data_IF_106547026163
#
_entry.id   IF_106547026163
#
_cell.length_a   1.000
_cell.length_b   1.000
_cell.length_c   1.000
_cell.angle_alpha   90.00
_cell.angle_beta   90.00
_cell.angle_gamma   90.00
#
_symmetry.space_group_name_H-M   'P 1'
#
loop_
_entity.id
_entity.type
_entity.pdbx_description
1 polymer ?
#
# COMPACT_ATOMS: atom_id res chain seq x y z
N UNK A 1 -50.64 45.39 -14.04
CA UNK A 1 -50.39 46.87 -13.76
C UNK A 1 -49.50 46.64 -12.40
N UNK A 2 -48.68 47.46 -12.64
CA UNK A 2 -47.56 47.61 -11.71
C UNK A 2 -47.33 47.11 -10.05
N UNK A 3 -46.05 47.08 -9.94
CA UNK A 3 -45.89 46.74 -8.57
C UNK A 3 -45.25 47.25 -7.41
N UNK A 4 -46.16 47.65 -5.74
CA UNK A 4 -45.36 48.09 -5.15
C UNK A 4 -46.22 47.40 -3.30
N UNK A 5 -45.62 46.59 -2.87
CA UNK A 5 -44.70 46.53 -1.29
C UNK A 5 -45.64 47.54 -0.41
N UNK A 6 -45.56 46.97 0.75
CA UNK A 6 -45.04 46.96 1.84
C UNK A 6 -45.16 46.00 3.12
N UNK A 7 -44.18 45.12 3.63
CA UNK A 7 -43.58 45.22 5.03
C UNK A 7 -44.71 44.50 5.89
N UNK A 8 -44.13 42.83 6.88
CA UNK A 8 -44.48 43.20 7.98
C UNK A 8 -42.95 41.97 8.17
N UNK A 9 -42.07 43.20 9.18
CA UNK A 9 -40.48 42.48 9.52
C UNK A 9 -40.74 41.25 10.44
N UNK A 10 -40.18 40.21 10.65
CA UNK A 10 -39.78 39.35 11.88
C UNK A 10 -38.47 38.97 11.71
N UNK A 11 -38.01 40.36 12.74
CA UNK A 11 -36.27 39.80 12.70
C UNK A 11 -35.86 39.13 14.05
N UNK A 12 -36.02 37.50 14.31
CA UNK A 12 -35.31 37.28 16.03
C UNK A 12 -34.54 36.01 15.48
N UNK A 13 -32.78 36.94 15.22
CA UNK A 13 -32.00 36.29 16.63
C UNK A 13 -31.05 35.13 16.20
N UNK A 14 -29.58 35.98 16.15
CA UNK A 14 -28.68 35.25 15.97
C UNK A 14 -28.17 33.62 16.52
N UNK A 15 -27.75 32.65 16.07
CA UNK A 15 -26.97 32.40 16.98
C UNK A 15 -25.74 31.73 15.93
N UNK A 16 -25.18 32.36 16.29
CA UNK A 16 -23.24 32.34 15.55
C UNK A 16 -23.02 30.93 16.56
N UNK A 17 -23.08 29.46 15.86
CA UNK A 17 -22.28 28.71 16.23
C UNK A 17 -22.15 27.09 14.78
N UNK A 18 -21.85 28.00 13.41
CA UNK A 18 -21.75 27.03 12.68
C UNK A 18 -20.28 26.72 12.91
N UNK A 19 -19.95 26.60 14.41
CA UNK A 19 -18.89 25.65 13.63
C UNK A 19 -18.84 24.56 12.41
N UNK A 20 -18.35 24.79 11.86
CA UNK A 20 -17.96 24.12 10.32
C UNK A 20 -16.73 23.39 10.74
N UNK A 21 -16.65 22.37 11.41
CA UNK A 21 -15.94 21.57 11.45
C UNK A 21 -15.54 21.01 10.27
N UNK A 22 -14.27 21.52 10.04
CA UNK A 22 -13.90 21.24 8.74
C UNK A 22 -13.05 19.54 9.17
N UNK A 23 -13.87 19.10 8.84
CA UNK A 23 -13.56 17.68 8.50
C UNK A 23 -12.81 17.34 6.82
N UNK A 24 -11.36 17.79 7.74
CA UNK A 24 -10.56 17.38 6.17
C UNK A 24 -10.93 16.03 6.14
N UNK A 25 -11.33 15.61 5.33
CA UNK A 25 -10.79 13.49 5.20
C UNK A 25 -9.48 13.85 4.65
N UNK A 26 -8.65 13.87 5.54
CA UNK A 26 -7.56 12.90 5.75
C UNK A 26 -7.74 11.83 5.37
N UNK A 27 -7.13 10.94 4.24
CA UNK A 27 -7.03 9.53 4.33
C UNK A 27 -6.27 9.18 4.92
N UNK A 28 -6.91 8.49 6.10
CA UNK A 28 -5.67 7.51 6.52
C UNK A 28 -4.44 6.68 5.85
N UNK A 29 -3.58 7.13 6.17
CA UNK A 29 -2.34 6.34 5.62
C UNK A 29 -2.09 5.28 6.06
N UNK A 30 -2.37 3.68 5.28
CA UNK A 30 -2.34 2.95 5.37
C UNK A 30 -0.99 2.34 6.13
N UNK A 31 -1.71 1.67 7.22
CA UNK A 31 -0.92 0.69 8.05
C UNK A 31 0.20 -0.12 7.37
N UNK A 32 1.50 -0.17 7.97
CA UNK A 32 2.59 -1.16 7.18
C UNK A 32 2.49 -2.40 7.76
N UNK A 33 2.06 -2.76 8.96
CA UNK A 33 1.92 -4.41 9.35
C UNK A 33 0.81 -5.30 8.90
N UNK A 34 -0.29 -3.99 8.87
CA UNK A 34 -1.76 -4.40 7.88
C UNK A 34 -1.74 -5.00 6.75
N UNK A 35 -0.51 -4.04 5.96
CA UNK A 35 -0.37 -4.31 4.47
C UNK A 35 -0.21 -5.19 4.54
N UNK A 36 1.43 -5.52 5.12
CA UNK A 36 2.08 -6.90 5.04
C UNK A 36 1.38 -8.10 5.20
N UNK A 37 0.42 -8.41 5.85
CA UNK A 37 -0.01 -9.70 6.49
C UNK A 37 -1.46 -9.92 5.20
N UNK A 38 -1.85 -8.69 4.50
CA UNK A 38 -2.48 -8.71 3.39
C UNK A 38 -2.09 -9.25 2.48
N UNK A 39 -0.82 -8.55 1.95
CA UNK A 39 0.00 -9.23 0.86
C UNK A 39 0.42 -10.37 0.95
N UNK A 40 1.00 -10.89 2.28
CA UNK A 40 0.92 -12.88 2.26
C UNK A 40 -0.35 -13.02 2.48
N UNK A 41 -1.42 -12.88 2.93
CA UNK A 41 -2.22 -13.92 2.56
C UNK A 41 -3.04 -13.92 1.03
N UNK A 42 -2.57 -12.72 0.15
CA UNK A 42 -3.01 -12.90 -0.97
C UNK A 42 -2.37 -13.71 -1.98
N UNK A 43 -1.28 -13.74 -1.09
CA UNK A 43 -0.24 -14.60 -2.09
C UNK A 43 -0.36 -15.91 -1.39
N UNK A 44 -0.39 -16.32 -0.30
CA UNK A 44 -1.16 -17.73 0.05
C UNK A 44 -2.70 -18.26 -0.79
N UNK A 45 -3.40 -17.63 -0.89
CA UNK A 45 -4.67 -17.78 -1.41
C UNK A 45 -4.59 -17.67 -2.75
N UNK A 46 -3.57 -17.14 -3.75
CA UNK A 46 -3.50 -16.80 -4.84
C UNK A 46 -2.38 -16.17 -5.67
N UNK A 47 -0.99 -17.77 -5.39
CA UNK A 47 0.06 -17.39 -5.51
C UNK A 47 0.25 -17.38 -6.84
N UNK A 48 -0.44 -17.85 -7.79
CA UNK A 48 -0.10 -17.64 -9.46
C UNK A 48 -0.45 -16.50 -10.11
N UNK A 49 -1.31 -16.16 -9.41
CA UNK A 49 -2.25 -15.17 -9.71
C UNK A 49 -1.42 -13.49 -9.15
N UNK A 50 -0.41 -13.99 -8.33
CA UNK A 50 0.02 -12.75 -7.84
C UNK A 50 0.87 -11.64 -8.31
N UNK A 51 0.39 -10.48 -7.92
CA UNK A 51 1.23 -9.15 -8.79
C UNK A 51 2.32 -8.97 -7.83
N UNK A 52 3.32 -8.68 -7.84
CA UNK A 52 4.28 -8.31 -6.99
C UNK A 52 4.41 -6.41 -7.04
N UNK A 53 4.24 -6.16 -8.14
CA UNK A 53 4.50 -4.38 -8.61
C UNK A 53 3.30 -4.24 -7.74
N UNK A 54 1.83 -4.89 -7.93
CA UNK A 54 0.56 -4.14 -7.30
C UNK A 54 1.09 -3.98 -5.86
N UNK A 55 1.51 -5.32 -5.11
CA UNK A 55 2.09 -5.36 -3.72
C UNK A 55 2.83 -4.85 -3.59
N UNK A 56 3.91 -4.19 -4.19
CA UNK A 56 5.68 -2.99 -4.10
C UNK A 56 4.19 -1.56 -4.16
N UNK A 57 3.60 -1.40 -4.79
CA UNK A 57 2.85 -0.16 -4.72
C UNK A 57 1.92 0.48 -3.45
N UNK A 58 1.10 -1.00 -3.21
CA UNK A 58 0.58 -1.18 -2.27
C UNK A 58 1.27 -0.63 -0.64
N UNK A 59 2.75 -1.62 -0.26
CA UNK A 59 4.08 -1.39 0.46
C UNK A 59 3.95 -0.22 0.57
N UNK A 60 4.49 0.99 -0.48
CA UNK A 60 5.28 1.88 -0.68
C UNK A 60 4.26 2.93 -0.03
N UNK A 61 2.82 2.88 -0.45
CA UNK A 61 1.75 3.66 -0.04
C UNK A 61 1.70 3.72 1.82
N UNK A 62 1.97 2.68 2.10
CA UNK A 62 1.79 2.37 3.60
C UNK A 62 2.90 2.88 4.52
N UNK A 63 2.69 2.86 5.93
CA UNK A 63 3.63 3.83 6.53
C UNK A 63 3.55 3.06 8.23
N UNK A 64 4.67 3.13 8.69
CA UNK A 64 5.41 2.44 10.12
C UNK A 64 5.65 3.07 11.27
N UNK A 65 4.06 3.80 11.86
CA UNK A 65 4.63 5.03 13.10
C UNK A 65 4.87 6.15 12.28
N UNK A 66 4.27 6.66 10.88
CA UNK A 66 4.63 7.56 10.16
C UNK A 66 5.89 7.60 9.01
N UNK A 67 6.49 6.68 9.40
CA UNK A 67 8.03 6.26 8.43
C UNK A 67 7.30 5.34 7.33
N UNK A 68 8.08 5.58 5.73
CA UNK A 68 8.09 5.50 4.96
C UNK A 68 8.58 3.57 5.06
N UNK A 69 8.47 2.19 4.96
CA UNK A 69 8.86 1.15 4.80
C UNK A 69 9.75 0.53 3.87
N UNK A 70 9.76 1.20 2.47
CA UNK A 70 10.62 0.94 1.61
C UNK A 70 10.37 2.36 0.17
N UNK A 71 11.09 2.19 -0.64
CA UNK A 71 10.70 2.94 -1.90
C UNK A 71 10.83 2.35 -3.17
N UNK A 72 10.01 2.74 -4.35
CA UNK A 72 9.85 1.84 -5.53
C UNK A 72 11.16 3.20 -6.36
N UNK A 73 11.76 3.92 -5.65
CA UNK A 73 12.62 5.01 -6.20
C UNK A 73 14.38 4.66 -6.43
N UNK A 74 13.77 3.95 -5.46
CA UNK A 74 15.89 3.14 -5.30
C UNK A 74 15.57 1.52 -5.55
N UNK A 75 16.57 1.43 -6.70
CA UNK A 75 17.09 0.07 -6.35
C UNK A 75 16.91 -0.82 -5.55
N UNK A 76 17.10 -1.66 -5.38
CA UNK A 76 17.53 -3.34 -3.99
C UNK A 76 18.90 -2.86 -3.74
N UNK A 77 19.87 -3.01 -3.11
CA UNK A 77 21.52 -3.30 -3.12
C UNK A 77 21.61 -4.59 -3.35
N UNK A 78 22.88 -4.50 -4.11
CA UNK A 78 23.58 -6.15 -3.95
C UNK A 78 23.10 -7.03 -3.17
N UNK A 79 23.34 -6.69 -1.96
CA UNK A 79 22.90 -7.75 -0.98
C UNK A 79 21.39 -8.10 -0.83
N UNK A 80 20.88 -7.21 -0.61
CA UNK A 80 19.13 -7.82 -1.53
C UNK A 80 18.94 -8.74 -2.25
N UNK A 81 19.80 -8.46 -3.43
CA UNK A 81 19.72 -9.18 -4.35
C UNK A 81 20.17 -10.67 -4.05
N UNK A 82 21.05 -10.45 -3.60
CA UNK A 82 21.84 -12.22 -2.98
C UNK A 82 20.87 -12.90 -1.57
N UNK A 83 20.69 -12.20 -0.93
CA UNK A 83 19.31 -12.24 -0.12
C UNK A 83 18.01 -13.51 -0.95
N UNK A 84 17.20 -12.59 -1.93
CA UNK A 84 16.81 -13.26 -2.53
C UNK A 84 16.82 -14.43 -3.72
N UNK A 85 18.18 -14.61 -3.87
CA UNK A 85 19.04 -15.79 -4.37
C UNK A 85 18.81 -16.93 -3.43
N UNK A 86 19.02 -16.29 -2.33
CA UNK A 86 18.81 -17.47 -0.74
C UNK A 86 17.72 -17.75 -0.84
N UNK A 87 16.64 -17.58 -1.21
CA UNK A 87 15.48 -17.52 -0.91
C UNK A 87 14.92 -19.05 -1.68
N UNK A 88 15.75 -18.59 -3.29
CA UNK A 88 15.39 -19.86 -4.27
C UNK A 88 16.09 -20.97 -3.90
N UNK A 89 16.54 -20.77 -3.25
CA UNK A 89 17.80 -22.46 -2.93
C UNK A 89 16.74 -23.36 -1.55
N UNK A 90 16.09 -22.91 -0.73
CA UNK A 90 15.03 -23.09 0.08
C UNK A 90 14.04 -24.30 -0.66
N UNK A 91 14.21 -25.41 0.37
CA UNK A 91 13.40 -26.61 -0.35
C UNK A 91 12.19 -26.06 -0.50
N UNK A 92 11.10 -25.26 0.47
CA UNK A 92 9.77 -25.69 0.66
C UNK A 92 9.23 -24.26 -0.37
N UNK A 93 10.04 -23.23 -1.49
CA UNK A 93 9.68 -22.24 -2.33
C UNK A 93 9.03 -22.96 -3.42
N UNK A 94 7.71 -23.16 -3.45
CA UNK A 94 6.93 -23.13 -4.54
C UNK A 94 7.22 -22.64 -5.99
N UNK A 95 6.62 -23.43 -7.01
CA UNK A 95 6.65 -22.65 -8.40
C UNK A 95 6.39 -21.48 -8.81
N UNK A 96 5.54 -20.78 -7.75
CA UNK A 96 4.62 -19.61 -7.72
C UNK A 96 5.60 -18.42 -7.40
N UNK A 97 6.31 -19.14 -6.09
CA UNK A 97 7.58 -18.21 -5.64
C UNK A 97 8.91 -17.83 -6.57
N UNK A 98 9.10 -18.83 -6.91
CA UNK A 98 10.11 -18.68 -8.49
C UNK A 98 9.69 -17.77 -9.61
N UNK A 99 8.29 -18.04 -9.66
CA UNK A 99 7.79 -17.44 -10.58
C UNK A 99 7.46 -15.59 -10.58
N UNK A 100 7.27 -15.42 -9.43
CA UNK A 100 7.23 -14.06 -8.91
C UNK A 100 8.62 -13.33 -8.88
N UNK A 101 9.89 -14.11 -8.40
CA UNK A 101 11.15 -13.72 -8.26
C UNK A 101 11.79 -13.28 -10.22
N UNK A 102 11.19 -14.60 -11.07
CA UNK A 102 11.47 -14.25 -12.32
C UNK A 102 10.79 -13.02 -12.78
N UNK A 103 9.96 -12.55 -12.70
CA UNK A 103 8.91 -11.73 -13.03
C UNK A 103 9.67 -9.70 -12.58
N UNK A 104 10.09 -10.10 -11.59
CA UNK A 104 11.08 -9.09 -11.15
C UNK A 104 12.31 -9.02 -11.32
N UNK A 105 13.23 -10.33 -11.52
CA UNK A 105 14.18 -10.14 -12.33
C UNK A 105 14.72 -9.82 -13.78
N UNK A 106 13.30 -10.17 -14.20
CA UNK A 106 13.37 -9.76 -15.80
C UNK A 106 13.46 -8.33 -16.44
N UNK A 107 12.71 -7.93 -15.08
CA UNK A 107 12.35 -6.30 -14.73
C UNK A 107 13.53 -5.19 -15.74
N UNK A 108 13.81 -4.57 -16.88
CA UNK A 108 15.15 -3.71 -17.13
C UNK A 108 15.13 -2.90 -15.88
N UNK A 109 14.36 -2.43 -15.04
CA UNK A 109 14.71 -1.21 -13.93
C UNK A 109 15.38 -1.87 -12.76
N UNK A 110 15.41 -3.37 -12.59
CA UNK A 110 16.03 -3.94 -11.52
C UNK A 110 14.66 -4.11 -10.45
N UNK A 111 15.25 -4.89 -9.68
CA UNK A 111 14.08 -5.03 -8.00
C UNK A 111 14.49 -3.27 -7.38
N UNK A 112 13.76 -2.80 -6.95
CA UNK A 112 13.41 -1.67 -6.52
C UNK A 112 13.45 -2.44 -4.75
N UNK A 113 13.93 -1.62 -4.19
CA UNK A 113 13.45 -1.74 -2.75
C UNK A 113 12.46 -2.08 -1.99
N UNK A 114 11.05 -1.67 -2.28
CA UNK A 114 9.75 -2.25 -2.24
C UNK A 114 9.83 -3.71 -3.38
N UNK A 115 10.13 -4.31 -3.93
CA UNK A 115 9.53 -5.61 -4.45
C UNK A 115 10.73 -6.25 -3.78
N UNK A 116 11.96 -6.02 -3.43
CA UNK A 116 12.57 -6.84 -2.66
C UNK A 116 11.86 -6.95 -1.10
N UNK A 117 11.53 -6.13 -0.59
CA UNK A 117 10.40 -6.23 0.86
C UNK A 117 8.91 -7.36 0.77
N UNK A 118 8.85 -7.04 -0.48
CA UNK A 118 7.68 -7.82 -0.92
C UNK A 118 7.96 -9.43 -1.27
N UNK A 119 9.01 -9.82 -1.94
CA UNK A 119 9.69 -11.03 -1.85
C UNK A 119 10.10 -11.91 -0.32
N UNK A 120 10.29 -10.72 0.53
CA UNK A 120 10.91 -11.45 1.49
C UNK A 120 9.73 -11.41 2.33
N UNK A 121 8.45 -10.23 2.22
CA UNK A 121 7.13 -11.08 2.90
C UNK A 121 6.95 -12.52 2.52
N UNK A 122 7.07 -12.87 1.19
CA UNK A 122 6.08 -14.05 0.74
C UNK A 122 6.56 -15.26 1.18
N UNK A 123 8.22 -14.84 0.76
CA UNK A 123 9.27 -16.32 1.16
C UNK A 123 8.65 -16.58 2.91
N UNK A 124 8.97 -15.76 3.20
CA UNK A 124 8.41 -15.88 4.93
C UNK A 124 7.03 -16.74 5.35
N UNK A 125 5.82 -15.83 4.34
CA UNK A 125 4.95 -16.90 4.08
C UNK A 125 4.76 -18.06 3.74
N UNK A 126 5.51 -18.38 2.37
CA UNK A 126 5.86 -19.55 2.13
C UNK A 126 5.73 -20.31 2.79
N UNK A 127 6.78 -20.57 3.63
CA UNK A 127 7.72 -21.21 4.85
C UNK A 127 7.04 -21.72 5.60
N UNK A 128 5.83 -20.85 6.37
CA UNK A 128 4.74 -21.28 7.36
C UNK A 128 4.06 -21.83 7.17
N UNK A 129 3.32 -22.47 5.82
CA UNK A 129 2.20 -22.82 5.19
C UNK A 129 2.57 -23.88 4.94
#
# INVERSE_FOLDING_TARGET
>A
MKVKAILSVAFVAAAVGAAAVLQTNQASTPDADQVREEIATRFLREPLDFSIRAASAELAAARLDGFAVCTQASEATSAQYVEVAGFLDKPHEGFAFKQAVDAVMTDPSGMSDCDFRVLTIISNAASRG
#
